data_IF_450674872577
#
_entry.id   IF_450674872577
#
_cell.length_a   1.000
_cell.length_b   1.000
_cell.length_c   1.000
_cell.angle_alpha   90.00
_cell.angle_beta   90.00
_cell.angle_gamma   90.00
#
_symmetry.space_group_name_H-M   'P 1'
#
loop_
_entity.id
_entity.type
_entity.pdbx_description
1 polymer ?
#
# COMPACT_ATOMS: atom_id res chain seq x y z
N UNK A 1 -27.62 -4.38 -4.95
CA UNK A 1 -28.03 -3.39 -3.71
C UNK A 1 -26.34 -3.21 -3.47
N UNK A 2 -26.15 -1.85 -3.87
CA UNK A 2 -24.83 -1.64 -4.06
C UNK A 2 -24.94 0.03 -3.88
N UNK A 3 -24.98 0.39 -2.07
CA UNK A 3 -25.14 1.87 -2.39
C UNK A 3 -25.06 1.85 -0.48
N UNK A 4 -24.23 1.44 0.26
CA UNK A 4 -23.84 1.57 1.40
C UNK A 4 -23.16 2.16 2.10
N UNK A 5 -21.82 1.67 1.27
CA UNK A 5 -20.08 2.00 1.45
C UNK A 5 -19.75 3.19 1.29
N UNK A 6 -21.17 4.54 0.95
CA UNK A 6 -20.82 5.40 0.37
C UNK A 6 -21.31 7.05 1.88
N UNK A 7 -22.12 5.90 2.64
CA UNK A 7 -22.57 6.32 3.61
C UNK A 7 -21.84 7.11 4.97
N UNK A 8 -20.60 6.25 4.83
CA UNK A 8 -19.43 6.96 6.52
C UNK A 8 -18.48 7.37 5.75
N UNK A 9 -17.84 8.54 5.94
CA UNK A 9 -16.59 9.03 6.01
C UNK A 9 -15.52 8.78 6.26
N UNK A 10 -16.01 7.96 7.55
CA UNK A 10 -14.65 6.82 8.04
C UNK A 10 -14.48 5.86 7.22
N UNK A 11 -15.49 4.71 6.73
CA UNK A 11 -15.24 3.48 6.08
C UNK A 11 -14.23 4.42 5.18
N UNK A 12 -14.66 5.15 3.94
CA UNK A 12 -13.73 5.69 3.05
C UNK A 12 -12.67 6.05 3.39
N UNK A 13 -12.40 6.55 4.49
CA UNK A 13 -10.66 6.93 4.91
C UNK A 13 -10.23 5.88 5.47
N UNK A 14 -10.70 4.81 6.06
CA UNK A 14 -10.10 3.96 6.54
C UNK A 14 -9.97 2.61 5.07
N UNK A 15 -10.36 2.58 4.20
CA UNK A 15 -9.94 2.15 3.09
C UNK A 15 -9.05 2.92 2.14
N UNK A 16 -9.55 4.29 2.21
CA UNK A 16 -8.16 4.91 0.97
C UNK A 16 -6.72 5.35 1.69
N UNK A 17 -6.91 6.01 3.46
CA UNK A 17 -5.54 5.63 4.24
C UNK A 17 -4.83 4.57 3.26
N UNK A 18 -4.69 3.78 3.46
CA UNK A 18 -3.84 2.22 3.70
C UNK A 18 -3.69 2.46 2.10
N UNK A 19 -4.88 2.35 1.26
CA UNK A 19 -4.02 2.63 -0.50
C UNK A 19 -3.42 3.69 -0.83
N UNK A 20 -3.16 5.07 0.04
CA UNK A 20 -2.45 5.90 -0.12
C UNK A 20 -1.25 6.15 0.56
N UNK A 21 -1.23 4.98 1.91
CA UNK A 21 0.32 4.72 2.22
C UNK A 21 0.83 3.44 1.82
N UNK A 22 0.29 2.61 0.73
CA UNK A 22 0.96 1.89 0.02
C UNK A 22 1.48 2.74 -1.52
N UNK A 23 0.56 3.50 -1.51
CA UNK A 23 0.94 4.52 -2.98
C UNK A 23 2.31 4.93 -2.68
N UNK A 24 2.45 5.93 -1.27
CA UNK A 24 3.34 6.71 -0.73
C UNK A 24 4.74 5.83 -0.47
N UNK A 25 4.48 4.54 0.05
CA UNK A 25 5.78 3.99 0.46
C UNK A 25 6.12 2.77 -1.10
N UNK A 26 5.03 2.90 -1.94
CA UNK A 26 6.15 2.59 -3.33
C UNK A 26 6.47 3.79 -4.29
N UNK A 27 6.10 4.63 -3.62
CA UNK A 27 6.57 6.04 -4.24
C UNK A 27 8.17 5.86 -3.69
N UNK A 28 7.86 6.22 -2.51
CA UNK A 28 9.12 6.56 -1.93
C UNK A 28 10.24 5.43 -1.77
N UNK A 29 10.07 4.33 -2.09
CA UNK A 29 11.13 3.15 -2.40
C UNK A 29 11.62 3.02 -3.55
N UNK A 30 10.40 4.15 -4.56
CA UNK A 30 11.32 4.41 -5.78
C UNK A 30 11.92 5.37 -6.42
N UNK A 31 11.40 6.46 -5.25
CA UNK A 31 12.68 7.38 -5.03
C UNK A 31 13.48 7.16 -4.59
N UNK A 32 14.07 6.63 -4.30
CA UNK A 32 15.00 6.36 -3.38
C UNK A 32 15.73 5.16 -3.81
N UNK A 33 15.13 4.43 -5.29
CA UNK A 33 15.99 2.99 -5.59
C UNK A 33 16.45 4.18 -7.04
N UNK A 34 15.95 5.20 -7.41
CA UNK A 34 16.60 6.28 -8.20
C UNK A 34 17.32 6.52 -8.18
N UNK A 35 18.11 7.03 -6.68
CA UNK A 35 19.20 7.44 -6.34
C UNK A 35 20.54 6.56 -7.14
N UNK A 36 21.46 7.80 -7.91
CA UNK A 36 22.45 6.92 -8.63
C UNK A 36 23.71 6.40 -7.74
N UNK A 37 23.44 6.98 -6.35
CA UNK A 37 25.03 6.26 -5.23
C UNK A 37 24.58 5.07 -4.75
N UNK A 38 23.32 4.48 -5.10
CA UNK A 38 22.88 2.90 -4.58
C UNK A 38 24.32 1.89 -4.75
N UNK A 39 23.91 1.44 -3.83
CA UNK A 39 24.78 -0.01 -4.40
C UNK A 39 23.99 -1.02 -5.27
N UNK A 40 24.59 -1.76 -5.95
CA UNK A 40 23.59 -2.55 -6.85
C UNK A 40 22.93 -3.64 -5.93
N UNK A 41 23.20 -3.95 -4.81
CA UNK A 41 22.56 -5.24 -4.08
C UNK A 41 21.42 -4.00 -3.31
N UNK A 42 21.78 -2.72 -2.57
CA UNK A 42 20.53 -1.97 -2.35
C UNK A 42 19.56 -1.98 -3.10
N UNK A 43 20.00 -1.20 -4.43
CA UNK A 43 19.05 -1.41 -5.33
C UNK A 43 18.13 -3.03 -5.72
N UNK A 44 18.41 -3.36 -5.96
CA UNK A 44 17.52 -4.81 -5.81
C UNK A 44 16.82 -5.02 -4.86
N UNK A 45 17.23 -4.63 -3.85
CA UNK A 45 16.71 -4.81 -2.24
C UNK A 45 15.42 -3.98 -2.45
N UNK A 46 15.50 -2.47 -2.56
CA UNK A 46 14.72 -2.03 -3.21
C UNK A 46 13.03 -2.47 -3.40
N UNK A 47 13.89 -2.84 -5.34
CA UNK A 47 12.66 -3.36 -5.98
C UNK A 47 12.39 -4.51 -5.53
N UNK A 48 12.74 -5.30 -4.75
CA UNK A 48 12.53 -6.56 -3.91
C UNK A 48 11.01 -6.60 -3.06
N UNK A 49 11.49 -4.93 -2.06
CA UNK A 49 10.72 -4.78 -1.47
C UNK A 49 9.25 -3.55 -2.03
N UNK A 50 9.62 -3.08 -3.33
CA UNK A 50 8.44 -2.81 -3.89
C UNK A 50 7.61 -3.85 -4.47
N UNK A 51 8.27 -4.76 -4.91
CA UNK A 51 7.01 -5.99 -6.16
C UNK A 51 6.71 -6.27 -4.45
N UNK A 52 7.61 -6.83 -3.24
CA UNK A 52 6.51 -6.85 -1.96
C UNK A 52 5.70 -6.50 -1.35
N UNK A 53 5.72 -5.17 -1.39
CA UNK A 53 4.47 -3.76 -0.90
C UNK A 53 3.67 -3.90 -1.56
N UNK A 54 3.62 -4.00 -3.32
CA UNK A 54 2.91 -4.27 -4.21
C UNK A 54 2.07 -5.44 -3.78
N UNK A 55 2.55 -6.52 -3.92
CA UNK A 55 1.84 -7.98 -3.80
C UNK A 55 1.50 -8.25 -2.44
N UNK A 56 2.02 -8.10 -1.00
CA UNK A 56 2.00 -8.24 0.20
C UNK A 56 0.81 -7.15 0.62
N UNK A 57 0.84 -5.76 0.03
CA UNK A 57 0.48 -4.62 0.64
C UNK A 57 -1.67 -4.77 0.30
N UNK A 58 -1.97 -5.25 -0.87
CA UNK A 58 -3.38 -5.34 -1.12
C UNK A 58 -3.75 -7.04 -0.37
N UNK A 59 -3.13 -7.98 -0.03
CA UNK A 59 -3.84 -9.12 1.04
C UNK A 59 -3.77 -8.82 2.38
N UNK A 60 -2.54 -7.96 2.95
CA UNK A 60 -2.74 -7.71 4.54
C UNK A 60 -3.83 -6.75 4.46
N UNK A 61 -3.97 -5.44 3.69
CA UNK A 61 -5.21 -4.25 3.50
C UNK A 61 -6.31 -5.01 3.66
N UNK A 62 -6.95 -6.31 2.63
CA UNK A 62 -7.59 -6.89 2.74
C UNK A 62 -8.46 -7.34 4.08
N UNK A 63 -7.36 -8.46 4.82
CA UNK A 63 -7.50 -8.52 5.89
C UNK A 63 -7.47 -7.69 6.80
N UNK A 64 -7.03 -6.78 6.41
CA UNK A 64 -7.09 -5.76 7.91
C UNK A 64 -8.76 -5.07 7.68
N UNK A 65 -9.26 -5.37 6.36
CA UNK A 65 -10.52 -4.99 6.61
C UNK A 65 -11.73 -5.76 6.92
N UNK A 66 -11.17 -7.03 6.50
CA UNK A 66 -12.00 -8.02 7.56
C UNK A 66 -11.97 -8.08 9.12
N UNK A 67 -10.68 -8.16 9.12
CA UNK A 67 -10.54 -8.11 10.76
C UNK A 67 -11.20 -6.53 11.75
N UNK A 68 -11.47 -5.53 10.67
CA UNK A 68 -12.16 -4.43 10.87
C UNK A 68 -13.57 -4.69 10.52
N UNK A 69 -13.99 -5.49 10.20
CA UNK A 69 -15.23 -6.05 9.99
C UNK A 69 -16.05 -4.79 9.09
N UNK A 70 -15.01 -4.44 7.78
CA UNK A 70 -15.32 -3.20 6.94
C UNK A 70 -16.03 -4.06 6.06
N UNK A 71 -17.35 -4.87 5.76
CA UNK A 71 -17.76 -5.73 4.76
C UNK A 71 -19.10 -5.03 4.75
#
# INVERSE_FOLDING_TARGET
MGGAVARSPAALLLLLGPLLALGFAAGAVRALAARPDLPPRRRRALSAAWVLLLLAGTPLWLVAAALLGIW
#
